data_IF_304466343236
#
_entry.id   IF_304466343236
#
_cell.length_a   1.000
_cell.length_b   1.000
_cell.length_c   1.000
_cell.angle_alpha   90.00
_cell.angle_beta   90.00
_cell.angle_gamma   90.00
#
_symmetry.space_group_name_H-M   'P 1'
#
loop_
_entity.id
_entity.type
_entity.pdbx_description
1 polymer ?
#
# COMPACT_ATOMS: atom_id res chain seq x y z
N UNK A 1 16.22 20.24 0.74
CA UNK A 1 15.79 19.44 -0.75
C UNK A 1 16.13 18.26 -0.91
N UNK A 2 17.40 17.81 -0.40
CA UNK A 2 18.17 15.86 -0.65
C UNK A 2 17.44 15.18 0.39
N UNK A 3 17.16 15.48 2.01
CA UNK A 3 17.25 14.27 2.34
C UNK A 3 15.84 13.50 2.10
N UNK A 4 14.66 13.87 1.38
CA UNK A 4 13.13 13.90 1.34
C UNK A 4 13.35 12.75 0.14
N UNK A 5 14.36 12.94 -0.89
CA UNK A 5 14.33 12.80 -1.89
C UNK A 5 15.76 11.05 -1.85
N UNK A 6 16.37 11.01 -0.83
CA UNK A 6 17.56 10.27 -0.12
C UNK A 6 16.69 8.83 0.26
N UNK A 7 15.41 9.89 1.26
CA UNK A 7 14.56 8.71 2.09
C UNK A 7 13.57 7.89 1.30
N UNK A 8 13.20 9.09 0.19
CA UNK A 8 11.78 8.23 -0.73
C UNK A 8 13.02 6.69 -1.56
N UNK A 9 14.38 7.04 -1.99
CA UNK A 9 14.68 6.64 -2.69
C UNK A 9 15.78 5.07 -1.69
N UNK A 10 15.72 5.13 -0.52
CA UNK A 10 16.01 4.10 0.69
C UNK A 10 14.48 3.29 0.80
N UNK A 11 13.28 4.03 0.37
CA UNK A 11 12.10 3.16 0.54
C UNK A 11 11.82 2.03 -0.66
N UNK A 12 12.50 3.03 -1.62
CA UNK A 12 12.04 2.35 -3.25
C UNK A 12 13.07 0.99 -3.19
N UNK A 13 14.47 1.95 -2.74
CA UNK A 13 15.28 0.64 -3.02
C UNK A 13 15.01 -0.94 -1.95
N UNK A 14 14.09 -0.92 -0.85
CA UNK A 14 13.97 -1.79 0.01
C UNK A 14 12.91 -2.96 -0.37
N UNK A 15 11.85 -1.70 -1.06
CA UNK A 15 10.58 -2.26 -0.90
C UNK A 15 10.19 -2.33 -2.42
N UNK A 16 10.81 -2.52 -3.20
CA UNK A 16 11.23 -2.12 -4.94
C UNK A 16 10.82 -3.29 -5.76
N UNK A 17 10.99 -4.39 -5.21
CA UNK A 17 10.72 -5.73 -5.74
C UNK A 17 10.50 -6.72 -5.05
N UNK A 18 10.12 -7.85 -5.51
CA UNK A 18 9.91 -9.06 -4.50
C UNK A 18 11.25 -9.75 -4.10
N UNK A 19 12.40 -9.25 -4.72
CA UNK A 19 13.23 -10.11 -4.20
C UNK A 19 13.61 -9.13 -3.00
N UNK A 20 13.66 -7.97 -2.87
CA UNK A 20 14.14 -6.99 -1.95
C UNK A 20 13.10 -7.05 -0.79
N UNK A 21 12.17 -7.84 -0.83
CA UNK A 21 11.25 -8.07 0.73
C UNK A 21 11.33 -9.49 0.30
N UNK A 22 12.24 -10.16 0.20
CA UNK A 22 12.17 -11.77 0.38
C UNK A 22 10.82 -12.27 0.40
N UNK A 23 10.40 -11.87 -1.07
CA UNK A 23 8.50 -12.61 -1.53
C UNK A 23 9.07 -13.86 -1.84
N UNK A 24 8.44 -14.66 -1.99
CA UNK A 24 8.29 -16.09 -2.68
C UNK A 24 7.09 -16.55 -2.86
N UNK A 25 7.37 -17.37 -4.31
CA UNK A 25 6.53 -18.13 -4.32
C UNK A 25 5.96 -19.42 -3.80
N UNK A 26 4.62 -19.69 -3.12
CA UNK A 26 4.33 -20.75 -2.54
C UNK A 26 2.69 -21.28 -2.99
N UNK A 27 2.32 -22.57 -3.01
CA UNK A 27 0.63 -23.00 -3.10
C UNK A 27 -0.38 -21.90 -2.65
N UNK A 28 -1.12 -21.32 -3.24
CA UNK A 28 -2.10 -20.87 -2.41
C UNK A 28 -2.73 -21.58 -1.50
N UNK A 29 -3.36 -23.16 -1.23
CA UNK A 29 -3.90 -23.57 -0.23
C UNK A 29 -2.69 -24.31 0.47
N UNK A 30 -1.71 -24.81 0.12
CA UNK A 30 -0.44 -25.15 1.35
C UNK A 30 0.05 -24.53 1.64
N UNK A 31 0.63 -23.73 1.19
CA UNK A 31 1.82 -22.49 1.71
C UNK A 31 3.30 -22.90 1.31
N UNK A 32 3.61 -24.51 0.44
CA UNK A 32 4.49 -25.05 0.27
C UNK A 32 5.20 -23.92 -0.92
N UNK A 33 6.21 -24.28 -1.00
CA UNK A 33 7.21 -24.42 -2.11
C UNK A 33 6.61 -25.00 -3.23
N UNK A 34 6.97 -24.59 -4.53
CA UNK A 34 6.51 -25.56 -5.34
C UNK A 34 7.43 -27.05 -5.53
N UNK A 35 8.69 -27.19 -4.75
CA UNK A 35 8.97 -28.16 -4.52
C UNK A 35 9.06 -28.96 -3.71
N UNK A 36 8.66 -28.60 -2.49
CA UNK A 36 7.83 -29.23 -1.50
C UNK A 36 6.55 -29.84 -1.85
N UNK A 37 5.91 -28.81 -3.06
CA UNK A 37 4.52 -29.19 -3.35
C UNK A 37 4.51 -30.47 -4.48
N UNK A 38 5.69 -30.53 -5.46
CA UNK A 38 5.72 -31.82 -6.06
C UNK A 38 6.07 -32.46 -5.38
N UNK A 39 7.24 -33.04 -4.64
CA UNK A 39 7.66 -33.73 -3.73
C UNK A 39 6.86 -34.63 -3.39
N UNK A 40 5.42 -34.04 -2.24
CA UNK A 40 4.34 -34.94 -1.81
C UNK A 40 3.36 -35.57 -2.76
N UNK A 41 3.53 -36.56 -2.30
CA UNK A 41 2.67 -37.79 -3.53
C UNK A 41 1.29 -37.41 -3.09
N UNK A 42 0.70 -36.93 -2.09
CA UNK A 42 -0.59 -36.39 -1.67
C UNK A 42 -0.94 -35.58 -2.96
N UNK A 43 -0.12 -34.99 -3.27
CA UNK A 43 -0.23 -33.74 -4.64
C UNK A 43 -0.16 -34.40 -5.64
N UNK A 44 -0.32 -35.37 -6.26
CA UNK A 44 0.10 -36.06 -7.54
C UNK A 44 -1.15 -35.60 -8.02
N UNK A 45 -1.25 -35.14 -9.33
CA UNK A 45 -2.66 -34.74 -10.10
C UNK A 45 -3.43 -33.59 -9.55
N UNK A 46 -2.89 -32.35 -8.21
CA UNK A 46 -3.25 -31.53 -8.07
C UNK A 46 -2.70 -30.56 -8.53
N UNK A 47 -2.92 -29.40 -9.10
CA UNK A 47 -2.62 -28.10 -9.48
C UNK A 47 -2.16 -27.38 -8.82
N UNK A 48 -0.52 -27.14 -9.05
CA UNK A 48 -0.04 -25.83 -7.90
C UNK A 48 -0.35 -24.72 -8.23
N UNK A 49 -1.33 -23.94 -7.39
CA UNK A 49 -1.91 -22.41 -7.52
C UNK A 49 -0.79 -21.04 -6.87
N UNK A 50 -0.15 -20.95 -8.02
CA UNK A 50 1.34 -20.01 -7.47
C UNK A 50 0.76 -18.93 -7.33
N UNK A 51 0.86 -18.31 -5.84
CA UNK A 51 0.69 -17.08 -5.20
C UNK A 51 1.98 -16.37 -4.29
N UNK A 52 2.17 -15.17 -4.78
CA UNK A 52 3.26 -14.43 -3.96
C UNK A 52 2.83 -14.23 -2.11
N UNK A 53 3.83 -14.83 -1.00
CA UNK A 53 4.18 -14.57 0.23
C UNK A 53 4.78 -13.70 0.22
N UNK A 54 4.81 -12.53 1.17
CA UNK A 54 5.87 -12.13 2.19
C UNK A 54 7.32 -12.99 2.82
N UNK A 55 7.89 -12.20 3.49
CA UNK A 55 9.17 -13.48 3.69
C UNK A 55 8.69 -13.56 5.12
N UNK A 56 7.50 -13.17 5.73
CA UNK A 56 6.85 -13.46 7.28
C UNK A 56 5.63 -14.48 6.98
N UNK A 57 5.44 -15.50 5.74
CA UNK A 57 4.76 -16.26 4.75
C UNK A 57 3.38 -15.98 5.14
N UNK A 58 2.82 -14.42 4.83
CA UNK A 58 1.57 -13.72 4.97
C UNK A 58 1.23 -13.38 3.65
N UNK A 59 -0.08 -13.84 2.64
CA UNK A 59 0.17 -13.87 1.45
C UNK A 59 -0.22 -12.20 1.01
N UNK A 60 0.32 -11.97 -0.10
CA UNK A 60 0.68 -10.46 -0.69
C UNK A 60 -0.74 -10.21 -1.50
N UNK A 61 -2.05 -11.55 -1.59
CA UNK A 61 -2.68 -10.55 -1.99
C UNK A 61 -3.75 -10.25 -1.43
N UNK A 62 -3.45 -9.76 0.04
CA UNK A 62 -4.16 -9.05 0.81
C UNK A 62 -3.20 -7.54 1.27
N UNK A 63 -3.80 -6.62 1.11
CA UNK A 63 -3.27 -5.44 0.65
C UNK A 63 -2.73 -4.98 2.68
N UNK A 64 -3.53 -5.64 3.85
CA UNK A 64 -3.09 -5.45 4.80
C UNK A 64 -2.76 -6.22 5.83
N UNK A 65 -1.69 -7.52 5.07
CA UNK A 65 -0.93 -8.12 5.24
C UNK A 65 0.47 -7.44 4.53
N UNK A 66 0.37 -7.11 3.33
CA UNK A 66 1.59 -6.24 2.73
C UNK A 66 1.83 -5.05 3.83
N UNK A 67 0.75 -4.21 3.98
CA UNK A 67 0.81 -2.94 5.03
C UNK A 67 1.58 -3.12 6.33
N UNK A 68 1.13 -4.39 6.85
CA UNK A 68 1.61 -4.49 8.16
C UNK A 68 3.23 -5.46 8.20
N UNK A 69 3.98 -5.50 6.98
CA UNK A 69 4.91 -6.27 6.74
C UNK A 69 5.74 -4.74 6.50
N UNK A 70 5.31 -4.02 6.01
CA UNK A 70 5.99 -2.52 6.11
C UNK A 70 6.21 -1.71 7.06
N UNK A 71 5.10 -1.79 7.68
CA UNK A 71 5.29 -1.69 9.00
C UNK A 71 5.98 -1.94 10.30
N UNK A 72 6.41 -3.33 9.94
CA UNK A 72 6.92 -4.32 10.74
C UNK A 72 8.40 -4.19 10.44
N UNK A 73 8.90 -3.82 9.45
CA UNK A 73 10.39 -3.74 8.65
C UNK A 73 10.67 -2.54 9.11
N UNK A 74 10.10 -1.17 9.43
CA UNK A 74 10.58 0.25 9.40
C UNK A 74 10.58 1.03 10.97
N UNK A 75 11.57 1.48 11.43
CA UNK A 75 11.91 2.34 12.77
C UNK A 75 10.98 4.03 12.64
N UNK A 76 10.47 3.67 11.10
CA UNK A 76 10.08 5.00 11.15
C UNK A 76 8.78 5.36 11.73
N UNK A 77 7.84 6.23 11.89
CA UNK A 77 6.47 6.69 12.71
C UNK A 77 6.09 6.67 11.45
N UNK A 78 4.68 5.35 11.30
CA UNK A 78 3.53 5.18 10.35
C UNK A 78 2.71 4.80 10.90
N UNK A 79 1.60 4.87 10.30
CA UNK A 79 0.11 4.58 10.23
C UNK A 79 -0.41 3.64 9.03
N UNK A 80 -0.99 2.84 9.35
CA UNK A 80 -2.23 1.86 7.98
C UNK A 80 -2.74 2.27 8.22
N UNK A 81 -3.35 2.87 6.81
CA UNK A 81 -4.34 3.91 5.78
C UNK A 81 -5.25 3.05 5.39
N UNK A 82 -5.78 3.79 4.55
CA UNK A 82 -6.65 2.47 3.69
C UNK A 82 -8.32 3.55 3.41
N UNK A 83 -9.43 2.50 2.62
CA UNK A 83 -10.18 3.68 1.78
C UNK A 83 -11.61 2.53 1.57
N UNK A 84 -12.70 2.41 1.31
CA UNK A 84 -13.46 2.22 0.36
C UNK A 84 -13.98 2.40 -0.19
N UNK A 85 -13.78 1.79 -1.49
CA UNK A 85 -14.35 2.34 -2.92
C UNK A 85 -15.51 2.99 -2.65
N UNK A 86 -16.70 2.09 -2.27
CA UNK A 86 -17.79 2.75 -2.24
C UNK A 86 -17.76 4.33 -1.63
N UNK A 87 -16.93 4.77 -0.72
CA UNK A 87 -16.70 6.09 -0.21
C UNK A 87 -15.83 7.49 -0.67
N UNK A 88 -15.32 6.51 -1.74
CA UNK A 88 -13.62 6.66 -2.43
C UNK A 88 -13.77 6.83 -3.71
N UNK A 89 -15.15 7.14 -4.81
CA UNK A 89 -15.42 6.61 -5.75
C UNK A 89 -14.17 7.13 -6.78
N UNK A 90 -13.17 8.19 -6.80
CA UNK A 90 -12.30 8.86 -7.11
C UNK A 90 -11.35 7.81 -7.72
N UNK A 91 -10.87 6.80 -6.68
CA UNK A 91 -10.07 5.72 -6.56
C UNK A 91 -10.34 5.05 -7.79
N UNK A 92 -9.34 4.99 -8.63
CA UNK A 92 -9.35 3.52 -9.63
C UNK A 92 -9.85 2.00 -9.27
N UNK A 93 -11.14 2.12 -9.39
CA UNK A 93 -11.82 0.92 -8.82
C UNK A 93 -11.37 -0.54 -9.37
N UNK A 94 -10.85 -0.39 -10.04
CA UNK A 94 -10.18 -1.93 -11.21
C UNK A 94 -8.71 -2.16 -10.52
N UNK A 95 -8.37 -1.23 -9.27
CA UNK A 95 -7.14 -1.46 -8.77
C UNK A 95 -7.89 -2.40 -7.95
N UNK A 96 -9.29 -2.39 -7.15
CA UNK A 96 -9.38 -2.69 -5.61
C UNK A 96 -10.29 -3.90 -5.82
N UNK A 97 -10.56 -5.18 -6.48
CA UNK A 97 -11.09 -6.23 -6.19
C UNK A 97 -12.05 -6.31 -5.24
N UNK A 98 -11.93 -6.07 -4.17
CA UNK A 98 -12.75 -6.23 -2.58
C UNK A 98 -13.12 -5.10 -2.29
N UNK A 99 -13.25 -4.29 -2.82
CA UNK A 99 -14.18 -2.90 -2.49
C UNK A 99 -13.32 -1.96 -1.38
N UNK A 100 -12.32 -2.08 -1.14
CA UNK A 100 -11.46 -1.87 -0.13
C UNK A 100 -9.70 -1.81 -0.44
N UNK A 101 -8.62 -0.95 0.60
CA UNK A 101 -7.77 -1.21 -0.38
C UNK A 101 -7.13 -0.69 1.25
N UNK A 102 -5.44 -0.70 1.36
CA UNK A 102 -4.84 -0.53 2.18
C UNK A 102 -3.54 0.20 1.96
N UNK A 103 -2.64 0.74 2.93
CA UNK A 103 -1.25 1.19 2.79
C UNK A 103 -0.93 1.75 3.84
N UNK A 104 0.96 2.01 3.85
CA UNK A 104 1.07 2.31 4.68
C UNK A 104 1.53 3.89 4.52
N UNK A 105 1.25 5.29 5.45
CA UNK A 105 2.14 6.12 5.12
C UNK A 105 2.78 6.29 6.48
N UNK A 106 4.12 6.39 5.83
CA UNK A 106 5.84 6.74 6.94
C UNK A 106 5.90 8.68 6.83
N UNK A 107 6.47 8.62 8.45
CA UNK A 107 6.53 10.30 8.73
C UNK A 107 5.55 11.48 8.14
N UNK A 108 4.37 11.22 8.31
CA UNK A 108 2.76 11.96 7.81
C UNK A 108 3.35 12.04 6.22
N UNK A 109 4.22 11.64 5.42
CA UNK A 109 4.06 12.04 4.28
C UNK A 109 4.73 11.36 3.00
N UNK A 110 5.24 9.81 2.81
CA UNK A 110 5.21 9.00 2.22
C UNK A 110 4.23 7.74 2.16
N UNK A 111 3.91 7.68 1.63
CA UNK A 111 2.78 6.13 0.85
C UNK A 111 3.46 5.65 0.34
N UNK A 112 4.21 4.41 1.17
CA UNK A 112 4.30 3.18 0.81
C UNK A 112 3.86 1.97 0.09
N UNK A 113 3.43 1.41 -0.52
CA UNK A 113 2.42 0.58 -1.30
C UNK A 113 3.63 -0.81 -2.32
N UNK A 114 3.50 -1.59 -1.71
CA UNK A 114 4.09 -2.75 -2.40
C UNK A 114 3.17 -3.62 -2.55
N UNK A 115 1.53 -3.53 -2.52
CA UNK A 115 0.50 -4.34 -3.11
C UNK A 115 0.27 -3.76 -4.69
N UNK A 116 -0.17 -2.44 -4.39
CA UNK A 116 -0.37 -2.12 -5.57
C UNK A 116 0.71 -1.84 -6.91
N UNK A 117 1.86 -2.02 -6.79
CA UNK A 117 3.14 -2.29 -7.51
C UNK A 117 3.64 -3.48 -7.62
N UNK A 118 3.75 -4.67 -6.35
CA UNK A 118 4.50 -5.82 -6.87
C UNK A 118 3.03 -7.20 -7.08
N UNK A 119 2.16 -7.09 -6.38
CA UNK A 119 1.08 -7.68 -6.46
C UNK A 119 -0.04 -7.32 -7.52
N UNK A 120 -0.64 -5.95 -7.73
CA UNK A 120 -1.54 -5.71 -8.43
C UNK A 120 -1.15 -5.01 -10.65
N UNK A 121 0.07 -5.12 -9.86
CA UNK A 121 1.08 -4.65 -11.19
C UNK A 121 0.42 -3.06 -11.88
N UNK A 122 -0.59 -2.06 -10.90
CA UNK A 122 -0.83 -1.04 -11.65
C UNK A 122 0.00 0.06 -11.69
N UNK A 123 1.32 0.08 -11.22
CA UNK A 123 2.22 0.98 -11.38
C UNK A 123 3.81 0.35 -10.69
N UNK A 124 4.98 1.05 -11.60
CA UNK A 124 6.64 0.31 -11.05
C UNK A 124 6.32 1.26 -9.99
N UNK A 125 5.56 2.36 -8.98
CA UNK A 125 6.18 3.04 -8.62
C UNK A 125 5.56 2.73 -7.21
N UNK A 126 6.45 1.94 -5.99
CA UNK A 126 6.46 1.83 -4.77
C UNK A 126 6.06 2.60 -3.63
N UNK A 127 6.47 3.87 -3.68
CA UNK A 127 6.61 4.62 -2.63
C UNK A 127 6.26 6.51 -3.56
N UNK A 128 5.56 6.76 -2.67
CA UNK A 128 4.77 8.20 -3.55
C UNK A 128 5.05 9.37 -2.15
N UNK A 129 5.52 10.44 -2.55
CA UNK A 129 5.84 11.28 -1.43
C UNK A 129 4.40 12.26 -1.81
N UNK A 130 3.50 12.77 -0.10
CA UNK A 130 2.63 13.57 -0.71
C UNK A 130 2.84 15.21 -0.97
N UNK A 131 3.80 15.58 -0.68
CA UNK A 131 4.26 16.91 -1.17
C UNK A 131 4.76 17.17 -2.77
N UNK A 132 5.55 15.32 -3.29
CA UNK A 132 6.09 16.08 -4.66
C UNK A 132 4.72 15.60 -5.80
N UNK A 133 4.76 17.14 -6.25
CA UNK A 133 3.63 17.67 -7.15
C UNK A 133 3.93 16.48 -8.74
N UNK A 134 5.19 15.53 -8.76
CA UNK A 134 4.69 14.54 -9.82
C UNK A 134 4.19 13.25 -9.40
N UNK A 135 4.17 13.08 -8.23
CA UNK A 135 2.98 11.83 -7.46
C UNK A 135 1.82 11.90 -7.40
N UNK A 136 1.16 13.56 -7.03
CA UNK A 136 -0.20 13.73 -7.19
C UNK A 136 -0.94 13.44 -7.73
N UNK A 137 -0.72 13.14 -9.43
CA UNK A 137 -1.76 12.69 -10.31
C UNK A 137 -1.79 11.68 -9.79
N UNK A 138 -0.74 10.69 -10.09
CA UNK A 138 -0.38 9.11 -9.05
C UNK A 138 -0.99 8.41 -8.14
N UNK A 139 -1.30 9.63 -7.02
CA UNK A 139 -1.53 9.28 -6.23
C UNK A 139 -3.59 9.66 -6.21
N UNK A 140 -3.84 10.68 -6.60
CA UNK A 140 -4.90 11.10 -7.13
C UNK A 140 -5.66 9.48 -7.86
N UNK A 141 -5.40 9.17 -8.86
CA UNK A 141 -5.44 8.35 -9.68
C UNK A 141 -5.70 6.95 -8.79
N UNK A 142 -4.64 6.59 -7.98
CA UNK A 142 -4.74 5.49 -7.91
C UNK A 142 -5.32 5.50 -6.10
N UNK A 143 -5.47 6.51 -5.33
CA UNK A 143 -5.58 6.20 -3.94
C UNK A 143 -7.12 7.03 -4.02
N UNK A 144 -7.55 8.28 -4.74
CA UNK A 144 -9.04 8.81 -4.81
C UNK A 144 -8.51 10.09 -3.87
N UNK A 145 -9.73 10.18 -3.59
CA UNK A 145 -9.53 11.54 -2.09
C UNK A 145 -8.74 11.29 -1.00
N UNK A 146 -8.02 11.94 -0.53
CA UNK A 146 -7.40 11.63 0.77
C UNK A 146 -8.26 12.05 1.68
N UNK A 147 -9.61 13.04 1.67
CA UNK A 147 -10.37 12.97 2.71
C UNK A 147 -10.89 11.91 2.74
N UNK A 148 -11.07 11.28 1.97
CA UNK A 148 -11.74 9.54 2.09
C UNK A 148 -11.09 8.54 2.96
N UNK A 149 -9.69 8.63 3.13
CA UNK A 149 -9.01 8.08 3.67
C UNK A 149 -9.17 7.71 5.16
N UNK A 150 -9.16 6.22 5.63
CA UNK A 150 -9.07 6.07 6.63
C UNK A 150 -8.19 5.58 7.40
N UNK A 151 -7.70 6.09 8.68
CA UNK A 151 -6.96 4.74 9.51
C UNK A 151 -7.18 3.48 10.21
N UNK A 152 -6.61 2.66 9.66
CA UNK A 152 -7.06 1.45 10.36
C UNK A 152 -7.09 0.91 12.24
N UNK A 153 -7.58 1.65 12.70
CA UNK A 153 -7.64 1.07 14.16
C UNK A 153 -7.68 -0.38 14.39
N UNK A 154 -5.97 -0.78 15.19
CA UNK A 154 -5.92 -1.86 15.45
C UNK A 154 -6.37 -2.26 16.68
N UNK A 155 -6.86 -1.40 17.61
CA UNK A 155 -7.30 -2.11 18.67
C UNK A 155 -9.01 -1.98 19.09
N UNK A 156 -9.34 -1.27 18.22
CA UNK A 156 -11.01 -0.71 17.90
C UNK A 156 -11.13 -2.09 16.84
N UNK A 157 -10.37 -2.29 15.41
CA UNK A 157 -10.73 -2.64 14.49
C UNK A 157 -11.89 -2.33 13.69
N UNK A 158 -11.39 -0.78 13.64
CA UNK A 158 -12.50 -0.41 12.64
C UNK A 158 -11.49 0.13 12.03
N UNK A 159 -12.04 1.11 10.75
CA UNK A 159 -11.32 1.73 9.73
C UNK A 159 -11.87 3.28 10.41
N UNK A 160 -11.28 4.27 10.83
CA UNK A 160 -11.69 5.66 11.62
C UNK A 160 -11.47 6.45 10.23
N UNK A 161 -12.30 7.27 9.83
CA UNK A 161 -12.27 8.70 9.14
C UNK A 161 -10.69 8.83 9.88
N UNK A 162 -9.96 9.63 8.50
CA UNK A 162 -8.86 10.74 8.44
C UNK A 162 -9.10 11.95 9.45
N UNK A 163 -10.81 12.56 8.21
CA UNK A 163 -11.07 13.72 9.15
C UNK A 163 -11.15 13.78 10.64
N UNK A 164 -11.89 12.34 11.34
CA UNK A 164 -11.54 12.61 12.50
C UNK A 164 -10.88 12.57 13.41
N UNK A 165 -9.51 12.36 12.72
CA UNK A 165 -8.05 12.31 13.79
C UNK A 165 -7.89 13.28 13.85
N UNK A 166 -6.85 13.74 15.04
CA UNK A 166 -6.46 14.89 15.55
C UNK A 166 -4.77 15.02 14.40
N UNK A 167 -4.49 16.59 13.87
CA UNK A 167 -4.02 17.03 12.83
C UNK A 167 -2.67 17.12 13.03
N UNK A 168 -2.05 15.83 13.40
CA UNK A 168 -0.69 15.34 13.67
C UNK A 168 -0.72 14.22 13.72
N UNK A 169 -1.08 13.78 13.61
CA UNK A 169 -2.02 11.74 13.30
C UNK A 169 -2.50 11.78 12.13
N UNK A 170 -3.37 12.65 11.16
CA UNK A 170 -3.60 12.79 10.05
C UNK A 170 -2.77 12.66 9.38
N UNK A 171 -2.31 12.26 7.98
CA UNK A 171 -1.46 12.32 6.93
C UNK A 171 -1.08 13.97 6.39
N UNK A 172 -0.34 14.01 6.31
CA UNK A 172 0.14 15.86 6.19
C UNK A 172 -1.11 16.07 4.65
N UNK A 173 -2.13 15.78 4.54
CA UNK A 173 -3.26 16.09 3.73
C UNK A 173 -3.46 17.71 3.43
N UNK A 174 -3.78 18.40 4.84
CA UNK A 174 -3.65 19.34 4.81
C UNK A 174 -2.63 20.15 4.12
N UNK A 175 -1.92 19.93 3.38
CA UNK A 175 -0.89 20.81 2.64
C UNK A 175 -1.42 20.19 1.16
N UNK A 176 -1.20 18.77 0.61
CA UNK A 176 -2.23 18.19 -0.13
C UNK A 176 -3.26 19.32 -0.73
N UNK A 177 -4.28 19.06 -0.38
CA UNK A 177 -5.82 19.77 -0.01
C UNK A 177 -5.44 21.34 -0.72
N UNK A 178 -4.48 22.03 -0.24
CA UNK A 178 -4.05 23.37 -0.13
C UNK A 178 -3.40 23.19 -1.43
N UNK A 179 -2.43 22.22 -1.76
CA UNK A 179 -1.48 22.41 -2.97
C UNK A 179 -2.64 21.77 -4.36
N UNK A 180 -3.67 21.02 -3.99
CA UNK A 180 -4.58 20.70 -5.47
C UNK A 180 -5.88 21.79 -5.53
N UNK A 181 -6.06 22.72 -4.44
CA UNK A 181 -6.72 23.95 -4.68
C UNK A 181 -5.95 24.98 -5.27
N UNK A 182 -4.64 24.97 -4.99
CA UNK A 182 -4.36 26.03 -5.57
C UNK A 182 -3.59 25.55 -7.17
N UNK A 183 -3.77 24.62 -7.88
CA UNK A 183 -3.61 23.43 -8.95
C UNK A 183 -5.00 23.64 -10.21
N UNK A 184 -6.67 24.19 -9.19
CA UNK A 184 -7.35 24.09 -10.05
C UNK A 184 -7.15 25.87 -10.41
N UNK A 185 -7.23 25.70 -11.96
CA UNK A 185 -7.57 26.80 -12.65
C UNK A 185 -8.42 27.41 -12.47
N UNK A 186 -9.07 28.29 -11.73
CA UNK A 186 -10.36 28.76 -11.95
C UNK A 186 -11.44 29.70 -10.83
N UNK A 187 -10.53 29.90 -8.89
CA UNK A 187 -11.25 30.29 -8.24
C UNK A 187 -10.77 31.81 -8.24
N UNK A 188 -11.08 32.96 -8.54
CA UNK A 188 -11.49 34.27 -8.13
C UNK A 188 -13.40 34.41 -9.08
#
# INVERSE_FOLDING_TARGET
>A
MNRAREFKAKLHKRFGSLQAIGAYLADLNTNETEEAFTANPENCGVMFRATHRLANGKPMYDACNCAEYILDSVEEEGGRYGFQIINNQTAAGDCYPRGHHTFVVLNSRFVVDIWISLYAERTAQVVFDLLDKNDHELIQHLYGDPEQWCVWDKEQQVYQPCIQLPDNQRPRLGHYLKLVAALEPGSL
#
